data_IF_131745984157
#
_entry.id   IF_131745984157
#
_cell.length_a   1.000
_cell.length_b   1.000
_cell.length_c   1.000
_cell.angle_alpha   90.00
_cell.angle_beta   90.00
_cell.angle_gamma   90.00
#
_symmetry.space_group_name_H-M   'P 1'
#
loop_
_entity.id
_entity.type
_entity.pdbx_description
1 polymer ?
#
# COMPACT_ATOMS: atom_id res chain seq x y z
N UNK A 1 -14.19 8.25 0.85
CA UNK A 1 -15.05 8.62 1.93
C UNK A 1 -14.43 8.99 2.88
N UNK A 2 -13.19 8.70 3.36
CA UNK A 2 -12.33 9.74 4.30
C UNK A 2 -11.60 10.52 4.18
N UNK A 3 -11.26 11.23 2.75
CA UNK A 3 -10.73 12.41 2.27
C UNK A 3 -11.91 13.23 2.57
N UNK A 4 -13.03 13.11 1.88
CA UNK A 4 -14.19 13.37 2.14
C UNK A 4 -14.15 14.80 3.42
N UNK A 5 -14.64 13.50 4.73
CA UNK A 5 -14.52 13.62 5.93
C UNK A 5 -13.40 14.55 6.19
N UNK A 6 -12.26 14.31 6.34
CA UNK A 6 -11.28 15.06 6.64
C UNK A 6 -11.24 16.58 5.87
N UNK A 7 -11.32 16.49 4.71
CA UNK A 7 -10.86 17.94 4.32
C UNK A 7 -12.30 18.82 4.31
N UNK A 8 -13.97 17.93 4.19
CA UNK A 8 -14.82 18.92 4.50
C UNK A 8 -15.26 19.43 5.93
N UNK A 9 -15.21 17.86 6.30
CA UNK A 9 -15.39 17.44 8.34
C UNK A 9 -15.16 18.63 9.10
N UNK A 10 -13.92 18.77 8.74
CA UNK A 10 -12.68 19.21 9.93
C UNK A 10 -13.02 20.82 9.84
N UNK A 11 -13.21 21.26 8.82
CA UNK A 11 -13.78 22.76 9.08
C UNK A 11 -14.90 23.21 9.83
N UNK A 12 -15.77 21.90 9.82
CA UNK A 12 -16.95 22.50 10.59
C UNK A 12 -16.45 22.70 12.40
N UNK A 13 -15.61 21.99 12.75
CA UNK A 13 -14.93 22.20 13.96
C UNK A 13 -13.75 23.08 14.10
N UNK A 14 -14.04 23.83 13.17
CA UNK A 14 -12.61 24.72 13.38
C UNK A 14 -11.48 24.94 13.12
N UNK A 15 -11.48 23.48 12.30
CA UNK A 15 -9.86 23.24 11.74
C UNK A 15 -9.78 23.31 10.21
N UNK A 16 -8.96 24.17 9.54
CA UNK A 16 -8.79 24.50 8.50
C UNK A 16 -7.76 23.93 7.64
N UNK A 17 -7.16 22.84 6.86
CA UNK A 17 -6.65 22.12 6.70
C UNK A 17 -6.25 22.18 5.14
N UNK A 18 -5.26 22.60 4.72
CA UNK A 18 -4.76 22.62 3.56
C UNK A 18 -4.94 20.84 2.66
N UNK A 19 -5.27 20.73 0.96
CA UNK A 19 -6.01 19.90 0.35
C UNK A 19 -4.61 18.69 0.23
N UNK A 20 -3.45 19.17 0.79
CA UNK A 20 -2.38 18.03 0.72
C UNK A 20 -2.20 17.56 1.82
N UNK A 21 -2.18 18.44 2.82
CA UNK A 21 -2.05 17.23 4.27
C UNK A 21 -3.35 16.91 4.57
N UNK A 22 -4.61 17.26 4.31
CA UNK A 22 -5.80 16.63 4.58
C UNK A 22 -5.75 15.32 3.69
N UNK A 23 -5.46 15.04 2.77
CA UNK A 23 -4.67 13.86 1.64
C UNK A 23 -3.82 13.01 2.56
N UNK A 24 -2.68 13.45 2.72
CA UNK A 24 -1.44 12.56 3.65
C UNK A 24 -2.36 11.89 4.50
N UNK A 25 -2.99 12.61 6.00
CA UNK A 25 -3.48 11.73 7.10
C UNK A 25 -4.61 11.10 6.03
N UNK A 26 -5.30 11.54 5.55
CA UNK A 26 -6.61 10.67 5.29
C UNK A 26 -5.76 8.88 4.32
N UNK A 27 -4.53 9.21 3.24
CA UNK A 27 -4.21 8.21 3.15
C UNK A 27 -3.17 7.48 3.67
N UNK A 28 -2.83 8.05 4.65
CA UNK A 28 -1.94 7.37 5.81
C UNK A 28 -2.66 6.67 6.80
N UNK A 29 -3.97 7.18 7.02
CA UNK A 29 -5.20 6.76 8.60
C UNK A 29 -5.43 4.49 7.55
N UNK A 30 -5.94 5.34 6.27
CA UNK A 30 -6.38 3.95 5.51
C UNK A 30 -5.19 2.79 5.08
N UNK A 31 -3.94 3.57 4.47
CA UNK A 31 -3.08 2.72 4.08
C UNK A 31 -2.80 1.56 5.38
N UNK A 32 -2.09 2.89 6.46
CA UNK A 32 -1.93 2.23 7.91
C UNK A 32 -2.39 1.20 8.20
N UNK A 33 -3.87 1.48 8.26
CA UNK A 33 -4.89 0.36 8.84
C UNK A 33 -4.80 -1.23 8.06
N UNK A 34 -4.95 -1.56 7.29
CA UNK A 34 -4.80 -2.14 5.78
C UNK A 34 -3.32 -3.00 5.85
N UNK A 35 -2.13 -1.79 6.07
CA UNK A 35 -0.64 -2.67 6.07
C UNK A 35 -0.85 -2.93 8.02
N UNK A 36 -1.21 -2.52 8.64
CA UNK A 36 -0.91 -3.14 10.13
C UNK A 36 -1.49 -4.72 10.00
N UNK A 37 -2.64 -4.88 9.83
CA UNK A 37 -3.35 -6.08 9.26
C UNK A 37 -2.63 -7.16 8.47
N UNK A 38 -2.01 -6.66 7.29
CA UNK A 38 -0.75 -7.49 6.95
C UNK A 38 -0.13 -7.66 7.72
N UNK A 39 0.88 -6.76 8.58
CA UNK A 39 2.08 -7.12 9.06
C UNK A 39 1.76 -8.54 10.18
N UNK A 40 0.09 -7.98 10.65
CA UNK A 40 -0.38 -8.67 11.93
C UNK A 40 -0.43 -10.42 10.81
N UNK A 41 -1.19 -10.23 9.70
CA UNK A 41 -1.34 -11.37 8.97
C UNK A 41 0.11 -12.24 8.52
N UNK A 42 1.40 -11.49 7.91
CA UNK A 42 2.11 -12.40 8.01
C UNK A 42 3.02 -12.56 9.36
N UNK A 43 2.97 -12.16 10.27
CA UNK A 43 3.47 -12.71 11.36
C UNK A 43 3.02 -13.91 11.95
N UNK A 44 1.61 -14.28 11.63
CA UNK A 44 0.70 -15.06 12.09
C UNK A 44 0.78 -16.18 11.18
N UNK A 45 1.19 -16.30 10.09
CA UNK A 45 1.62 -17.09 9.09
C UNK A 45 2.98 -17.95 9.20
N UNK A 46 3.67 -17.34 10.64
CA UNK A 46 5.40 -18.37 10.91
C UNK A 46 4.82 -19.47 11.16
N UNK A 47 4.99 -20.70 10.94
CA UNK A 47 4.64 -22.01 11.51
C UNK A 47 5.00 -21.94 12.99
N UNK A 48 4.31 -22.42 13.75
CA UNK A 48 4.21 -22.35 15.13
C UNK A 48 5.42 -23.21 15.59
N UNK A 49 6.30 -24.17 14.85
CA UNK A 49 7.37 -25.18 15.31
C UNK A 49 8.62 -24.16 15.30
N UNK A 50 8.49 -22.89 14.45
CA UNK A 50 9.91 -21.78 14.32
C UNK A 50 9.84 -21.32 15.60
N UNK A 51 8.60 -20.74 16.34
CA UNK A 51 8.26 -20.31 17.67
C UNK A 51 8.90 -21.30 18.44
N UNK A 52 8.44 -22.91 19.03
CA UNK A 52 8.47 -23.50 19.58
C UNK A 52 10.37 -23.70 19.14
N UNK A 53 10.84 -23.94 18.49
CA UNK A 53 12.32 -24.12 17.89
C UNK A 53 12.78 -23.34 18.78
N UNK A 54 12.96 -21.96 18.66
CA UNK A 54 13.89 -20.57 18.97
C UNK A 54 13.41 -20.31 20.67
N UNK A 55 12.17 -21.06 21.31
CA UNK A 55 11.98 -21.11 22.95
C UNK A 55 12.39 -22.51 23.48
N UNK A 56 13.07 -23.44 22.76
CA UNK A 56 13.87 -25.02 23.60
C UNK A 56 15.06 -24.38 23.33
N UNK A 57 15.81 -23.30 22.58
CA UNK A 57 16.98 -23.07 22.45
C UNK A 57 17.39 -21.85 23.19
N UNK A 58 16.39 -21.30 24.19
CA UNK A 58 16.18 -20.35 25.46
C UNK A 58 15.99 -18.45 24.58
N UNK A 59 16.08 -18.58 23.57
CA UNK A 59 15.50 -17.51 23.11
C UNK A 59 14.72 -17.02 23.79
N UNK A 60 14.80 -15.78 24.30
CA UNK A 60 13.70 -14.65 24.84
C UNK A 60 12.53 -14.76 23.54
N UNK A 61 11.35 -13.92 23.68
CA UNK A 61 10.66 -13.45 22.58
C UNK A 61 10.83 -12.37 21.80
N UNK A 62 11.79 -11.56 21.68
CA UNK A 62 12.50 -10.45 21.33
C UNK A 62 13.48 -10.97 20.78
N UNK A 63 14.01 -11.55 21.14
CA UNK A 63 15.07 -12.44 20.03
C UNK A 63 14.78 -13.44 19.30
N UNK A 64 13.70 -14.18 19.65
CA UNK A 64 12.92 -15.15 18.67
C UNK A 64 12.20 -14.17 17.78
N UNK A 65 11.79 -13.43 17.50
CA UNK A 65 11.24 -12.34 17.03
C UNK A 65 11.88 -11.71 16.19
N UNK A 66 12.80 -10.91 16.62
CA UNK A 66 14.51 -10.43 15.91
C UNK A 66 14.97 -11.57 15.02
N UNK A 67 15.00 -12.42 15.21
CA UNK A 67 16.05 -13.23 14.38
C UNK A 67 15.55 -14.90 13.82
N UNK A 68 14.23 -14.83 14.37
CA UNK A 68 13.37 -16.26 13.89
C UNK A 68 12.47 -15.99 12.69
N UNK A 69 11.61 -14.90 13.68
CA UNK A 69 10.28 -14.74 13.23
C UNK A 69 10.22 -13.34 11.70
N UNK A 70 10.69 -12.34 12.16
CA UNK A 70 10.70 -11.07 11.16
C UNK A 70 11.45 -11.84 10.03
N UNK A 71 12.82 -11.84 9.96
CA UNK A 71 12.88 -12.59 8.57
C UNK A 71 12.43 -13.20 7.61
N UNK A 72 11.41 -14.39 8.41
CA UNK A 72 10.43 -15.02 7.90
C UNK A 72 9.13 -14.52 7.11
N UNK A 73 8.54 -13.30 8.02
CA UNK A 73 7.17 -12.96 7.89
C UNK A 73 7.54 -11.73 6.83
N UNK A 74 8.88 -11.03 6.91
CA UNK A 74 9.29 -9.94 5.97
C UNK A 74 9.15 -10.57 4.59
N UNK A 75 9.66 -11.80 4.76
CA UNK A 75 10.05 -12.52 2.99
C UNK A 75 8.48 -12.97 2.83
N UNK A 76 7.56 -13.03 3.36
CA UNK A 76 6.07 -13.41 3.25
C UNK A 76 5.17 -12.10 2.93
N UNK A 77 5.76 -10.85 3.60
CA UNK A 77 5.15 -9.72 3.75
C UNK A 77 5.21 -8.46 2.35
N UNK A 78 6.45 -8.83 1.75
CA UNK A 78 6.64 -8.04 0.47
C UNK A 78 5.89 -8.23 -0.64
N UNK A 79 5.07 -9.42 -1.05
CA UNK A 79 4.32 -9.36 -1.90
C UNK A 79 2.57 -8.73 -1.57
N UNK A 80 2.16 -8.92 -0.26
CA UNK A 80 0.85 -8.09 -0.47
C UNK A 80 1.68 -6.64 -0.50
N UNK A 81 2.30 -6.14 0.50
CA UNK A 81 2.68 -4.76 0.78
C UNK A 81 2.83 -3.95 -0.63
N UNK A 82 3.57 -4.77 -1.40
CA UNK A 82 3.78 -4.10 -2.77
C UNK A 82 2.59 -3.72 -3.94
N UNK A 83 1.40 -4.83 -3.79
CA UNK A 83 1.04 -4.91 -3.67
C UNK A 83 -0.76 -4.21 -3.50
N UNK A 84 -0.41 -3.58 -1.73
CA UNK A 84 -0.91 -2.75 -1.29
C UNK A 84 -0.65 -1.39 -1.69
N UNK A 85 1.16 -1.15 -2.46
CA UNK A 85 1.51 0.10 -2.54
C UNK A 85 1.17 0.49 -3.98
N UNK A 86 1.00 -0.53 -4.56
CA UNK A 86 0.31 -0.38 -6.42
C UNK A 86 -1.18 0.09 -6.23
N UNK A 87 -1.55 -0.46 -5.38
CA UNK A 87 -3.21 0.01 -5.26
C UNK A 87 -3.05 1.49 -4.78
N UNK A 88 -2.28 2.24 -3.77
CA UNK A 88 -2.10 3.80 -3.60
C UNK A 88 -2.02 4.24 -4.22
N UNK A 89 -1.26 3.84 -5.60
CA UNK A 89 -0.47 4.32 -6.44
C UNK A 89 -1.54 4.81 -7.12
N UNK A 90 -3.02 4.14 -7.37
CA UNK A 90 -3.80 4.46 -8.29
C UNK A 90 -4.86 5.37 -7.69
N UNK A 91 -4.84 5.02 -6.03
CA UNK A 91 -5.78 5.76 -5.34
C UNK A 91 -5.84 7.01 -5.02
N UNK A 92 -4.13 7.49 -5.42
CA UNK A 92 -3.96 9.21 -5.06
C UNK A 92 -4.73 9.73 -6.05
N UNK A 93 -5.26 9.17 -6.86
CA UNK A 93 -5.85 10.08 -8.01
C UNK A 93 -7.31 10.30 -7.14
N UNK A 94 -7.89 9.98 -6.49
CA UNK A 94 -9.04 10.07 -5.37
C UNK A 94 -8.52 11.55 -5.03
N UNK A 95 -7.73 11.50 -4.61
CA UNK A 95 -6.74 13.18 -4.14
C UNK A 95 -7.32 14.72 -5.30
N UNK A 96 -7.30 14.15 -6.45
CA UNK A 96 -8.54 15.24 -7.37
C UNK A 96 -9.67 15.71 -6.45
N UNK A 97 -10.61 14.79 -6.56
CA UNK A 97 -11.55 15.24 -5.64
C UNK A 97 -11.85 16.20 -4.53
N UNK A 98 -10.91 16.52 -3.66
CA UNK A 98 -10.42 17.63 -3.05
C UNK A 98 -9.05 18.53 -3.81
N UNK A 99 -9.25 18.74 -4.87
CA UNK A 99 -7.91 20.17 -5.56
C UNK A 99 -6.38 19.78 -4.95
N UNK A 100 -6.01 18.45 -4.79
CA UNK A 100 -5.36 18.35 -4.83
C UNK A 100 -4.01 18.19 -5.82
N UNK A 101 -2.96 19.07 -6.17
CA UNK A 101 -2.06 19.24 -7.82
C UNK A 101 -1.34 17.61 -7.85
N UNK A 102 -2.24 17.04 -8.22
CA UNK A 102 -1.76 15.36 -8.65
C UNK A 102 -1.80 15.60 -10.41
N UNK A 103 -2.00 14.02 -10.93
CA UNK A 103 -2.12 13.61 -12.27
C UNK A 103 -3.02 13.78 -13.27
N UNK A 104 -4.14 13.59 -12.62
CA UNK A 104 -5.62 13.20 -12.77
C UNK A 104 -5.86 14.61 -12.71
N UNK A 105 -5.72 15.30 -11.20
CA UNK A 105 -6.36 16.90 -11.13
C UNK A 105 -5.48 17.76 -12.77
N UNK A 106 -4.41 17.80 -12.78
CA UNK A 106 -3.71 18.43 -14.09
C UNK A 106 -4.48 18.06 -15.81
N UNK A 107 -4.78 16.64 -16.21
CA UNK A 107 -5.66 16.23 -17.02
C UNK A 107 -7.42 16.79 -16.45
N UNK A 108 -8.14 17.40 -15.72
CA UNK A 108 -9.00 17.82 -15.80
C UNK A 108 -8.61 19.40 -15.65
N UNK A 109 -7.68 19.48 -15.27
CA UNK A 109 -7.13 21.22 -15.42
C UNK A 109 -7.46 21.92 -17.02
N UNK A 110 -6.80 21.02 -17.44
CA UNK A 110 -6.41 20.65 -19.30
C UNK A 110 -7.99 20.06 -20.03
N UNK A 111 -8.51 19.85 -19.54
CA UNK A 111 -9.90 19.34 -19.94
C UNK A 111 -10.55 20.64 -19.60
N UNK A 112 -11.02 21.46 -18.47
CA UNK A 112 -11.37 22.91 -18.61
C UNK A 112 -11.05 23.35 -19.71
N UNK A 113 -10.09 23.59 -20.09
CA UNK A 113 -9.46 24.71 -21.09
C UNK A 113 -9.86 23.74 -22.49
N UNK A 114 -10.25 22.50 -22.75
CA UNK A 114 -9.81 22.31 -24.05
C UNK A 114 -11.21 21.25 -24.20
N UNK A 115 -12.09 21.54 -22.97
CA UNK A 115 -13.52 20.75 -23.18
C UNK A 115 -13.57 19.48 -23.85
N UNK A 116 -12.58 18.87 -24.13
CA UNK A 116 -12.15 17.41 -24.70
C UNK A 116 -12.04 16.53 -23.43
N UNK A 117 -13.31 16.04 -22.48
CA UNK A 117 -12.54 15.47 -21.37
C UNK A 117 -12.32 13.40 -21.51
N UNK A 118 -12.68 12.81 -22.88
CA UNK A 118 -12.90 11.76 -23.45
C UNK A 118 -11.63 11.40 -23.54
N UNK A 119 -11.28 12.12 -24.24
CA UNK A 119 -9.41 11.86 -24.96
C UNK A 119 -8.30 12.31 -23.91
N UNK A 120 -8.24 13.30 -22.91
CA UNK A 120 -7.33 13.40 -21.53
C UNK A 120 -7.76 12.60 -20.44
N UNK A 121 -8.81 12.17 -20.57
CA UNK A 121 -9.01 10.90 -19.52
C UNK A 121 -8.71 9.32 -19.71
N UNK A 122 -9.01 9.11 -21.32
CA UNK A 122 -8.28 8.08 -21.86
C UNK A 122 -6.80 7.99 -21.71
N UNK A 123 -5.96 9.36 -21.74
CA UNK A 123 -4.47 9.43 -21.80
C UNK A 123 -4.15 9.47 -20.01
N UNK A 124 -4.65 9.79 -19.33
CA UNK A 124 -4.98 9.85 -17.89
C UNK A 124 -5.08 8.29 -17.29
N UNK A 125 -5.55 7.49 -17.77
CA UNK A 125 -5.54 6.25 -17.65
C UNK A 125 -4.69 5.07 -18.03
N UNK A 126 -4.22 5.44 -19.48
CA UNK A 126 -3.12 5.12 -19.87
C UNK A 126 -1.94 5.14 -19.23
N UNK A 127 -1.47 6.43 -19.21
CA UNK A 127 -0.71 6.85 -17.80
C UNK A 127 -0.81 5.98 -17.05
N UNK A 128 -1.55 5.65 -15.57
CA UNK A 128 -1.76 4.97 -14.27
C UNK A 128 -1.88 3.94 -14.83
N UNK A 129 -2.08 2.93 -15.99
CA UNK A 129 -2.05 2.08 -16.35
C UNK A 129 -0.58 1.62 -16.58
N UNK A 130 0.56 2.16 -17.49
CA UNK A 130 1.47 2.02 -17.57
C UNK A 130 2.34 2.39 -16.62
N UNK A 131 2.34 3.21 -15.23
CA UNK A 131 3.11 3.37 -14.26
C UNK A 131 2.90 1.99 -13.28
N UNK A 132 1.34 1.60 -13.14
CA UNK A 132 1.22 0.21 -12.63
C UNK A 132 1.55 -0.87 -12.93
N UNK A 133 1.67 -1.21 -14.68
CA UNK A 133 2.15 -2.35 -15.02
C UNK A 133 3.56 -2.33 -14.86
N UNK A 134 3.99 -1.12 -14.58
CA UNK A 134 5.86 -1.12 -14.31
C UNK A 134 6.00 -1.86 -12.80
N UNK A 135 5.30 -1.21 -12.30
CA UNK A 135 5.22 -1.25 -10.54
C UNK A 135 5.06 -2.89 -10.39
N UNK A 136 4.34 -3.42 -11.44
CA UNK A 136 3.49 -4.56 -11.26
C UNK A 136 4.79 -5.92 -11.95
N UNK A 137 5.42 -5.53 -12.80
CA UNK A 137 6.51 -6.22 -13.42
C UNK A 137 7.32 -6.01 -12.51
N UNK A 138 7.89 -5.17 -11.71
CA UNK A 138 9.25 -5.11 -10.53
C UNK A 138 8.57 -5.86 -8.96
N UNK A 139 7.04 -5.88 -9.15
CA UNK A 139 6.62 -6.94 -8.13
C UNK A 139 6.99 -8.08 -8.55
N UNK A 140 6.48 -8.48 -9.79
CA UNK A 140 6.66 -10.00 -10.07
C UNK A 140 8.21 -10.16 -9.88
N UNK A 141 9.15 -9.59 -10.48
CA UNK A 141 10.75 -10.01 -10.39
C UNK A 141 11.16 -9.99 -8.82
N UNK A 142 10.92 -8.88 -8.22
CA UNK A 142 11.10 -9.45 -6.65
C UNK A 142 10.46 -10.58 -5.89
N UNK A 143 8.65 -10.95 -6.54
CA UNK A 143 8.08 -12.42 -6.02
C UNK A 143 9.51 -13.51 -6.44
N UNK A 144 9.19 -13.46 -8.03
CA UNK A 144 10.51 -14.46 -8.31
C UNK A 144 12.13 -14.44 -7.90
N UNK A 145 12.61 -13.34 -7.03
CA UNK A 145 13.89 -13.81 -6.37
C UNK A 145 13.42 -14.39 -4.46
N UNK A 146 12.23 -13.72 -4.56
CA UNK A 146 12.04 -13.90 -3.21
C UNK A 146 11.28 -15.92 -2.66
N UNK A 147 10.41 -16.23 -3.84
CA UNK A 147 9.72 -16.99 -3.89
C UNK A 147 11.03 -18.69 -4.08
N UNK A 148 12.50 -18.02 -4.46
CA UNK A 148 13.49 -19.37 -5.14
C UNK A 148 13.51 -19.67 -3.36
N UNK A 149 13.35 -19.48 -2.35
CA UNK A 149 13.56 -19.69 -1.04
C UNK A 149 12.00 -20.38 -0.51
N UNK A 150 10.94 -19.96 -1.03
CA UNK A 150 9.59 -19.66 -0.14
C UNK A 150 8.67 -21.39 -0.29
N UNK A 151 9.09 -22.38 -1.43
CA UNK A 151 8.42 -23.33 -1.84
C UNK A 151 8.63 -24.87 -0.06
N UNK A 152 8.86 -24.17 0.80
CA UNK A 152 8.53 -24.90 2.03
C UNK A 152 7.07 -24.57 2.12
N UNK A 153 6.67 -23.77 2.43
CA UNK A 153 5.26 -23.36 3.11
C UNK A 153 3.63 -23.69 2.13
N UNK A 154 4.30 -23.76 0.53
CA UNK A 154 2.79 -24.89 -0.05
C UNK A 154 2.93 -26.07 0.02
N UNK A 155 3.77 -26.45 1.14
CA UNK A 155 4.45 -27.90 0.75
C UNK A 155 3.23 -29.11 2.06
N UNK A 156 2.31 -27.96 2.87
CA UNK A 156 1.79 -28.57 4.02
C UNK A 156 0.58 -27.87 3.57
N UNK A 157 0.01 -27.45 2.94
CA UNK A 157 -1.54 -27.18 2.71
C UNK A 157 -2.04 -27.93 2.19
#
# INVERSE_FOLDING_TARGET
VQLFLIFYGLPSVGILLDAFPAALIGFTLNIGAYTSEIIRAVIGSVPKGQWEASYSIGMTWSQAMRRTILPQAGRVAVPPLSNTFISLVKDTSLAAAITVPEMFQAAQRIVATTYEPLILYVEAAALYLAMSSVLSALQARLEVRLNRYGGFLEANA
#
